data_IF_495354232616
#
_entry.id   IF_495354232616
#
_cell.length_a   1.000
_cell.length_b   1.000
_cell.length_c   1.000
_cell.angle_alpha   90.00
_cell.angle_beta   90.00
_cell.angle_gamma   90.00
#
_symmetry.space_group_name_H-M   'P 1'
#
loop_
_entity.id
_entity.type
_entity.pdbx_description
1 polymer ?
#
# COMPACT_ATOMS: atom_id res chain seq x y z
N UNK A 1 16.47 15.58 50.94
CA UNK A 1 17.38 16.46 51.65
C UNK A 1 18.42 16.13 50.80
N UNK A 2 18.63 16.29 49.76
CA UNK A 2 18.90 17.64 49.26
C UNK A 2 20.09 17.98 49.90
N UNK A 3 21.05 18.31 49.28
CA UNK A 3 21.36 18.86 47.84
C UNK A 3 22.94 19.18 48.17
N UNK A 4 23.92 18.99 46.79
CA UNK A 4 25.42 19.95 46.68
C UNK A 4 25.22 20.66 45.65
N UNK A 5 25.25 22.07 45.82
CA UNK A 5 25.59 23.02 45.19
C UNK A 5 26.82 23.57 45.03
N UNK A 6 27.41 23.51 43.49
CA UNK A 6 27.85 24.74 43.38
C UNK A 6 29.52 25.55 43.78
N UNK A 7 30.43 25.14 43.26
CA UNK A 7 31.06 26.48 42.90
C UNK A 7 32.57 26.75 42.39
N UNK A 8 32.76 27.15 41.19
CA UNK A 8 34.03 27.64 40.81
C UNK A 8 35.51 28.12 40.98
N UNK A 9 36.53 28.18 39.63
CA UNK A 9 37.27 29.08 39.18
C UNK A 9 38.68 28.91 39.84
N UNK A 10 39.71 29.23 38.71
CA UNK A 10 40.66 29.56 38.49
C UNK A 10 41.25 29.54 36.79
N UNK A 11 40.68 30.62 36.32
CA UNK A 11 41.75 31.77 36.04
C UNK A 11 43.14 31.56 35.42
N UNK A 12 43.41 31.54 34.19
CA UNK A 12 44.82 32.15 33.82
C UNK A 12 45.04 32.24 32.60
N UNK A 13 45.27 33.53 32.25
CA UNK A 13 44.96 34.42 30.79
C UNK A 13 46.54 33.94 30.05
N UNK A 14 46.37 33.69 28.79
CA UNK A 14 47.07 34.72 27.41
C UNK A 14 46.35 34.81 26.38
N UNK A 15 46.39 36.19 25.90
CA UNK A 15 45.93 37.03 24.48
C UNK A 15 46.85 36.98 23.67
N UNK A 16 46.60 36.35 22.49
CA UNK A 16 47.29 37.14 21.36
C UNK A 16 46.49 37.24 19.84
N UNK A 17 45.64 38.35 19.62
CA UNK A 17 45.52 39.20 18.28
C UNK A 17 44.26 38.66 17.93
N UNK A 18 43.51 40.00 17.33
CA UNK A 18 42.44 39.59 16.47
C UNK A 18 42.66 40.04 15.11
N UNK A 19 41.80 39.45 14.31
CA UNK A 19 41.14 39.72 13.24
C UNK A 19 39.79 39.30 13.08
N UNK A 20 38.35 40.26 12.48
CA UNK A 20 37.29 40.26 12.33
C UNK A 20 36.60 39.70 11.21
N UNK A 21 36.40 38.31 11.28
CA UNK A 21 35.70 37.34 9.93
C UNK A 21 34.34 37.38 11.05
N UNK A 22 33.45 37.44 9.59
CA UNK A 22 31.81 37.44 10.02
C UNK A 22 31.16 35.90 10.85
N UNK A 23 30.65 35.95 11.95
CA UNK A 23 29.76 35.12 11.93
C UNK A 23 28.48 34.93 10.83
N UNK A 24 28.62 33.61 10.75
CA UNK A 24 27.66 32.33 11.34
C UNK A 24 26.28 32.41 10.81
N UNK A 25 25.62 31.34 10.09
CA UNK A 25 24.31 30.97 10.57
C UNK A 25 24.61 29.51 9.34
N UNK A 26 25.36 28.48 10.05
CA UNK A 26 25.17 27.20 9.02
C UNK A 26 23.69 26.47 9.46
N UNK A 27 22.78 26.78 9.50
CA UNK A 27 21.35 25.99 9.38
C UNK A 27 21.65 24.47 9.09
N UNK A 28 21.50 24.47 10.89
CA UNK A 28 21.54 22.69 11.22
C UNK A 28 20.48 22.04 10.01
N UNK A 29 21.53 21.20 9.56
CA UNK A 29 20.35 19.92 8.27
C UNK A 29 19.42 19.22 8.69
N UNK A 30 17.79 19.94 9.11
CA UNK A 30 16.69 18.95 9.67
C UNK A 30 17.07 17.48 8.63
N UNK A 31 17.26 16.53 9.33
CA UNK A 31 16.87 14.82 8.68
C UNK A 31 15.64 15.39 7.86
N UNK A 32 15.91 15.37 6.60
CA UNK A 32 14.99 14.80 5.65
C UNK A 32 13.90 13.27 5.81
N UNK A 33 13.00 13.78 6.40
CA UNK A 33 12.03 13.07 6.39
C UNK A 33 11.35 12.64 4.75
N UNK A 34 10.85 12.01 4.11
CA UNK A 34 9.82 11.20 3.51
C UNK A 34 8.71 12.30 3.02
N UNK A 35 8.83 13.25 2.41
CA UNK A 35 7.56 14.05 1.81
C UNK A 35 6.73 12.98 2.47
N UNK A 36 5.92 14.55 2.87
CA UNK A 36 4.62 13.07 3.07
C UNK A 36 3.52 13.08 1.50
N UNK A 37 3.65 11.77 1.88
CA UNK A 37 2.56 11.11 0.68
C UNK A 37 1.67 11.90 0.45
N UNK A 38 1.66 12.04 -1.16
CA UNK A 38 0.64 13.28 -1.60
C UNK A 38 -0.50 12.51 -2.17
N UNK A 39 -1.07 12.90 -0.86
CA UNK A 39 -2.70 12.50 -1.01
C UNK A 39 -3.64 13.22 -1.81
N UNK A 40 -3.53 11.90 -3.20
CA UNK A 40 -4.66 11.78 -4.80
C UNK A 40 -5.84 12.70 -3.89
N UNK A 41 -6.40 13.91 -4.74
CA UNK A 41 -7.35 14.32 -4.77
C UNK A 41 -8.35 13.43 -4.94
N UNK A 42 -9.82 13.34 -4.43
CA UNK A 42 -10.22 12.66 -4.21
C UNK A 42 -11.17 12.38 -5.15
N UNK A 43 -11.71 11.35 -5.78
CA UNK A 43 -12.55 10.86 -6.76
C UNK A 43 -14.20 11.48 -6.80
N UNK A 44 -14.77 11.83 -7.98
CA UNK A 44 -16.20 12.07 -7.40
C UNK A 44 -16.93 10.80 -6.54
N UNK A 45 -17.85 11.06 -5.81
CA UNK A 45 -18.21 10.24 -5.21
C UNK A 45 -19.11 9.15 -5.81
N UNK A 46 -19.74 9.55 -6.53
CA UNK A 46 -20.37 8.67 -7.46
C UNK A 46 -19.21 7.18 -8.12
N UNK A 47 -17.89 7.38 -8.58
CA UNK A 47 -16.90 6.51 -9.33
C UNK A 47 -16.76 5.95 -8.27
N UNK A 48 -16.50 6.46 -7.24
CA UNK A 48 -15.79 6.05 -5.57
C UNK A 48 -17.17 4.61 -5.25
N UNK A 49 -18.61 5.16 -5.57
CA UNK A 49 -19.50 4.01 -5.00
C UNK A 49 -19.47 2.81 -5.96
N UNK A 50 -19.63 3.37 -7.23
CA UNK A 50 -19.52 2.09 -8.85
C UNK A 50 -18.59 1.43 -8.05
N UNK A 51 -17.16 1.92 -7.91
CA UNK A 51 -15.87 1.03 -8.14
C UNK A 51 -16.41 -0.21 -6.89
N UNK A 52 -16.70 0.92 -5.83
CA UNK A 52 -17.46 -0.10 -4.09
C UNK A 52 -18.40 -1.18 -4.93
N UNK A 53 -19.10 -0.83 -5.40
CA UNK A 53 -20.31 -1.74 -5.56
C UNK A 53 -20.03 -3.08 -6.03
N UNK A 54 -19.02 -2.67 -7.39
CA UNK A 54 -18.94 -3.84 -8.64
C UNK A 54 -17.75 -4.84 -7.62
N UNK A 55 -17.14 -4.24 -7.04
CA UNK A 55 -15.82 -5.48 -6.32
C UNK A 55 -16.71 -5.93 -4.47
N UNK A 56 -17.41 -4.99 -4.43
CA UNK A 56 -18.43 -5.82 -3.24
C UNK A 56 -19.47 -6.79 -3.70
N UNK A 57 -19.95 -6.85 -5.47
CA UNK A 57 -20.72 -7.99 -5.89
C UNK A 57 -20.15 -9.14 -6.40
N UNK A 58 -18.98 -8.69 -6.81
CA UNK A 58 -17.46 -10.01 -6.90
C UNK A 58 -16.94 -10.41 -6.08
N UNK A 59 -17.02 -9.82 -4.57
CA UNK A 59 -16.19 -10.69 -3.42
C UNK A 59 -17.68 -11.48 -2.84
N UNK A 60 -18.73 -11.06 -2.70
CA UNK A 60 -20.05 -11.83 -2.36
C UNK A 60 -20.77 -12.63 -3.07
N UNK A 61 -20.52 -12.87 -4.15
CA UNK A 61 -20.63 -13.23 -5.45
C UNK A 61 -20.52 -15.28 -4.90
N UNK A 62 -21.10 -16.06 -4.57
CA UNK A 62 -21.26 -17.04 -4.51
C UNK A 62 -21.81 -18.33 -5.59
N UNK A 63 -20.89 -19.24 -5.69
CA UNK A 63 -21.80 -20.31 -6.84
C UNK A 63 -23.54 -21.11 -5.93
N UNK A 64 -23.81 -21.82 -6.89
CA UNK A 64 -24.97 -22.79 -6.76
C UNK A 64 -24.83 -23.52 -5.29
N UNK A 65 -23.92 -23.93 -5.11
CA UNK A 65 -23.18 -24.38 -3.76
C UNK A 65 -23.46 -23.27 -2.50
N UNK A 66 -23.50 -22.30 -2.50
CA UNK A 66 -23.11 -21.40 -1.31
C UNK A 66 -22.00 -20.99 -1.01
N UNK A 67 -20.78 -21.31 -2.36
CA UNK A 67 -19.65 -21.24 -1.54
C UNK A 67 -19.21 -19.39 -2.19
N UNK A 68 -18.66 -19.10 -1.17
CA UNK A 68 -17.93 -17.65 -1.74
C UNK A 68 -16.39 -18.14 -2.60
N UNK A 69 -16.62 -18.00 -4.11
CA UNK A 69 -15.46 -17.56 -4.94
C UNK A 69 -14.35 -17.13 -4.54
N UNK A 70 -14.81 -15.58 -3.78
CA UNK A 70 -13.87 -14.53 -3.64
C UNK A 70 -12.47 -15.11 -2.43
N UNK A 71 -12.81 -16.44 -1.69
CA UNK A 71 -12.51 -16.50 -0.32
C UNK A 71 -11.09 -15.95 -0.32
N UNK A 72 -10.44 -17.14 -0.93
CA UNK A 72 -8.65 -17.50 -1.50
C UNK A 72 -8.23 -16.01 -2.14
N UNK A 73 -9.12 -15.25 -2.38
CA UNK A 73 -8.09 -14.11 -3.06
C UNK A 73 -8.32 -12.73 -2.32
N UNK A 74 -8.78 -12.92 -1.17
CA UNK A 74 -8.64 -11.38 -0.29
C UNK A 74 -7.69 -10.87 -0.15
N UNK A 75 -7.10 -12.09 0.58
CA UNK A 75 -6.11 -11.64 0.98
C UNK A 75 -4.94 -12.65 0.89
N UNK A 76 -3.38 -12.66 0.03
CA UNK A 76 -2.32 -13.56 -0.19
C UNK A 76 -1.63 -13.94 0.84
N UNK A 77 -1.23 -15.26 1.13
CA UNK A 77 -0.39 -15.51 2.16
C UNK A 77 1.26 -14.56 2.01
N UNK A 78 1.82 -14.74 2.88
CA UNK A 78 2.73 -13.70 3.31
C UNK A 78 4.02 -14.25 2.61
N UNK A 79 4.80 -13.54 2.44
CA UNK A 79 6.35 -13.97 1.50
C UNK A 79 7.15 -15.38 1.87
N UNK A 80 6.33 -15.45 3.46
CA UNK A 80 7.55 -16.52 4.72
C UNK A 80 6.79 -17.63 4.56
N UNK A 81 4.96 -17.27 4.33
CA UNK A 81 4.32 -19.10 4.45
C UNK A 81 4.40 -19.25 2.89
N UNK A 82 4.42 -18.69 1.75
CA UNK A 82 4.85 -18.55 -0.10
C UNK A 82 5.26 -18.43 -0.23
N UNK A 83 6.72 -18.42 -0.43
CA UNK A 83 7.74 -17.79 -1.34
C UNK A 83 7.60 -17.80 -2.49
N UNK A 84 7.62 -19.05 -3.20
CA UNK A 84 7.10 -19.42 -4.42
C UNK A 84 6.27 -18.44 -4.77
N UNK A 85 5.45 -18.47 -4.69
CA UNK A 85 4.26 -17.78 -5.28
C UNK A 85 4.89 -16.37 -5.97
N UNK A 86 5.84 -15.53 -4.53
CA UNK A 86 6.42 -14.16 -4.97
C UNK A 86 7.59 -14.11 -6.14
N UNK A 87 7.71 -15.37 -6.14
CA UNK A 87 9.20 -15.39 -7.21
C UNK A 87 8.79 -15.63 -8.67
N UNK A 88 7.16 -16.47 -9.22
CA UNK A 88 6.87 -16.43 -10.31
C UNK A 88 5.70 -14.99 -10.30
N UNK A 89 5.36 -14.75 -9.66
CA UNK A 89 4.32 -13.85 -9.32
C UNK A 89 4.91 -12.69 -9.89
N UNK A 90 5.13 -11.54 -10.38
CA UNK A 90 5.85 -10.49 -10.22
C UNK A 90 5.32 -9.15 -10.12
N UNK A 91 3.45 -8.74 -10.01
CA UNK A 91 2.84 -8.21 -9.54
C UNK A 91 1.59 -8.76 -8.79
N UNK A 92 2.23 -8.97 -7.41
CA UNK A 92 0.72 -9.93 -6.42
C UNK A 92 -0.04 -8.62 -6.32
N UNK A 93 -1.28 -8.87 -6.37
CA UNK A 93 -2.53 -8.02 -5.87
C UNK A 93 -3.44 -9.07 -5.23
N UNK A 94 -4.22 -8.39 -4.20
CA UNK A 94 -5.45 -9.42 -3.76
C UNK A 94 -6.86 -8.21 -3.55
N UNK A 95 -7.92 -8.73 -3.48
CA UNK A 95 -8.73 -7.87 -3.16
C UNK A 95 -8.76 -6.63 -1.95
N UNK A 96 -8.11 -6.83 -1.00
CA UNK A 96 -8.05 -6.04 -0.06
C UNK A 96 -6.86 -4.96 -0.40
N UNK A 97 -6.18 -5.39 -1.32
CA UNK A 97 -5.26 -4.23 -2.04
C UNK A 97 -6.21 -3.39 -2.90
N UNK A 98 -6.88 -3.87 -3.55
CA UNK A 98 -7.46 -3.35 -4.36
C UNK A 98 -8.63 -2.44 -3.98
N UNK A 99 -9.33 -2.87 -2.51
CA UNK A 99 -9.99 -2.38 -1.93
C UNK A 99 -9.21 -0.55 -1.24
N UNK A 100 -8.44 -1.27 -0.97
CA UNK A 100 -7.15 0.08 -0.25
C UNK A 100 -7.17 1.25 -1.46
N UNK A 101 -6.92 0.41 -2.95
CA UNK A 101 -6.87 1.48 -4.09
C UNK A 101 -7.81 2.22 -4.46
N UNK A 102 -8.94 1.71 -4.49
CA UNK A 102 -10.26 2.09 -4.24
C UNK A 102 -10.23 3.50 -3.44
N UNK A 103 -10.22 3.48 -1.84
CA UNK A 103 -10.10 4.26 -0.92
C UNK A 103 -9.49 5.03 -0.98
N UNK A 104 -8.26 5.11 -1.11
CA UNK A 104 -6.80 5.64 -1.43
C UNK A 104 -7.27 6.73 -2.71
N UNK A 105 -8.45 6.67 -4.05
CA UNK A 105 -8.42 7.64 -5.05
C UNK A 105 -7.06 7.25 -6.22
N UNK A 106 -7.11 5.57 -5.76
CA UNK A 106 -5.84 5.15 -6.90
C UNK A 106 -6.50 5.34 -8.21
N UNK A 107 -7.57 4.07 -8.39
CA UNK A 107 -8.14 4.52 -9.90
C UNK A 107 -8.59 5.54 -9.86
N UNK A 108 -8.52 5.79 -11.49
CA UNK A 108 -9.39 7.29 -11.74
C UNK A 108 -10.30 6.74 -13.10
N UNK A 109 -10.50 5.55 -13.14
CA UNK A 109 -11.75 4.81 -14.12
C UNK A 109 -11.77 3.58 -13.95
N UNK A 110 -12.78 2.83 -13.94
CA UNK A 110 -13.46 1.68 -14.23
C UNK A 110 -12.41 1.10 -14.67
N UNK A 111 -11.88 1.43 -15.89
CA UNK A 111 -10.64 0.50 -16.82
C UNK A 111 -8.96 0.04 -15.73
N UNK A 112 -9.22 1.02 -14.48
CA UNK A 112 -7.99 0.79 -13.87
C UNK A 112 -8.36 -0.08 -13.18
N UNK A 113 -9.88 0.46 -12.39
CA UNK A 113 -9.92 -0.94 -11.40
C UNK A 113 -10.09 -2.38 -12.20
N UNK A 114 -10.80 -2.60 -13.47
CA UNK A 114 -10.69 -3.65 -14.49
C UNK A 114 -9.01 -4.18 -14.63
N UNK A 115 -8.02 -3.94 -14.76
CA UNK A 115 -6.81 -3.80 -14.81
C UNK A 115 -6.16 -4.72 -13.84
N UNK A 116 -6.44 -4.27 -12.63
CA UNK A 116 -6.28 -4.91 -11.15
C UNK A 116 -6.83 -6.03 -10.90
N UNK A 117 -8.18 -6.24 -11.34
CA UNK A 117 -8.98 -7.36 -11.45
C UNK A 117 -8.50 -8.29 -12.12
N UNK A 118 -8.55 -8.18 -13.36
CA UNK A 118 -7.89 -8.90 -14.79
C UNK A 118 -6.77 -9.47 -14.18
N UNK A 119 -5.76 -8.74 -13.54
CA UNK A 119 -4.38 -8.99 -13.03
C UNK A 119 -4.41 -9.93 -12.12
N UNK A 120 -5.32 -9.99 -10.84
CA UNK A 120 -5.15 -10.90 -9.66
C UNK A 120 -6.05 -11.90 -10.29
N UNK A 121 -6.76 -11.86 -11.10
CA UNK A 121 -7.26 -13.75 -12.02
C UNK A 121 -6.25 -14.17 -12.76
N UNK A 122 -5.64 -13.15 -13.74
CA UNK A 122 -4.13 -13.91 -14.34
C UNK A 122 -3.19 -14.20 -13.45
N UNK A 123 -2.87 -13.75 -12.34
CA UNK A 123 -1.81 -14.22 -11.13
C UNK A 123 -2.26 -15.63 -10.86
N UNK A 124 -3.63 -15.57 -10.13
CA UNK A 124 -4.01 -16.98 -10.12
C UNK A 124 -3.73 -17.77 -11.26
N UNK A 125 -4.34 -18.00 -12.73
CA UNK A 125 -4.14 -19.10 -13.60
C UNK A 125 -2.75 -19.15 -13.91
N UNK A 126 -1.91 -18.00 -13.60
CA UNK A 126 -0.88 -18.68 -13.91
C UNK A 126 0.63 -19.26 -12.75
N UNK A 127 0.02 -19.26 -11.83
CA UNK A 127 0.40 -19.78 -10.69
C UNK A 127 -0.47 -21.23 -10.04
N UNK A 128 -1.70 -21.24 -10.34
CA UNK A 128 -2.52 -22.54 -10.01
C UNK A 128 -2.58 -23.24 -11.23
N UNK A 129 -2.47 -24.78 -11.34
CA UNK A 129 -2.84 -25.81 -12.10
C UNK A 129 -3.94 -25.32 -12.87
N UNK A 130 -4.29 -25.18 -14.76
CA UNK A 130 -5.54 -25.46 -15.21
C UNK A 130 -6.74 -26.92 -14.79
N UNK A 131 -7.82 -26.81 -14.66
CA UNK A 131 -8.20 -27.11 -14.18
C UNK A 131 -8.89 -27.40 -12.53
N UNK A 132 -7.85 -26.83 -11.78
CA UNK A 132 -7.77 -26.31 -10.04
C UNK A 132 -8.87 -25.31 -9.83
N UNK A 133 -9.31 -25.79 -8.83
CA UNK A 133 -10.75 -24.90 -8.21
C UNK A 133 -10.33 -23.25 -8.04
N UNK A 134 -9.07 -22.91 -8.07
CA UNK A 134 -8.72 -21.60 -7.90
C UNK A 134 -8.82 -21.34 -9.22
N UNK A 135 -7.82 -21.74 -10.38
CA UNK A 135 -7.77 -21.39 -11.64
C UNK A 135 -9.17 -21.07 -11.92
N UNK A 136 -10.27 -22.03 -12.16
CA UNK A 136 -11.63 -21.92 -12.56
C UNK A 136 -12.15 -20.68 -11.45
N UNK A 137 -12.48 -20.92 -10.66
CA UNK A 137 -12.98 -19.77 -9.68
C UNK A 137 -12.69 -18.15 -10.05
N UNK A 138 -11.08 -18.29 -10.92
CA UNK A 138 -10.94 -16.87 -11.11
C UNK A 138 -11.48 -16.82 -12.55
N UNK A 139 -11.65 -17.66 -13.34
CA UNK A 139 -12.69 -17.44 -14.43
C UNK A 139 -13.94 -17.16 -14.35
N UNK A 140 -14.53 -17.80 -13.47
CA UNK A 140 -16.14 -17.15 -13.08
C UNK A 140 -16.06 -15.69 -12.48
N UNK A 141 -15.10 -15.35 -11.63
CA UNK A 141 -14.73 -13.97 -10.91
C UNK A 141 -14.59 -13.22 -12.23
N UNK A 142 -13.82 -12.82 -13.12
CA UNK A 142 -13.48 -12.04 -14.69
C UNK A 142 -14.94 -12.60 -14.81
N UNK A 143 -15.60 -13.31 -15.12
CA UNK A 143 -17.07 -13.16 -15.94
C UNK A 143 -18.29 -12.18 -15.01
N UNK A 144 -18.36 -12.53 -13.53
CA UNK A 144 -19.49 -11.85 -11.89
C UNK A 144 -18.17 -10.04 -12.45
N UNK A 145 -16.96 -9.80 -12.84
CA UNK A 145 -16.58 -8.25 -12.76
C UNK A 145 -17.24 -7.47 -13.83
N UNK A 146 -17.10 -8.55 -15.14
CA UNK A 146 -17.41 -8.04 -16.46
C UNK A 146 -18.92 -7.22 -16.53
N UNK A 147 -19.99 -8.63 -15.98
CA UNK A 147 -21.33 -7.84 -15.83
C UNK A 147 -22.34 -7.47 -14.74
N UNK A 148 -21.24 -6.73 -13.98
CA UNK A 148 -21.47 -5.80 -13.03
C UNK A 148 -21.11 -4.53 -13.09
N UNK A 149 -19.93 -4.41 -14.41
CA UNK A 149 -19.63 -3.15 -14.02
C UNK A 149 -20.61 -2.71 -15.31
#
# INVERSE_FOLDING_TARGET
MEEEVRLKKRKRRRNVDKDPVKEDVEKAKKRRGRPPAEKLSPNPPKLTKQMNAIIDTVINYKDSSGRQLSEVFIQLPSRKDLPEYYELIRKPVDFKKIKERIRNHKYRSLGDLEKDVMLLCHNAQTFNLEGSQIYEDSIVLQSVFKSAR
#
